data_IF_345090195049
#
_entry.id   IF_345090195049
#
_cell.length_a   1.000
_cell.length_b   1.000
_cell.length_c   1.000
_cell.angle_alpha   90.00
_cell.angle_beta   90.00
_cell.angle_gamma   90.00
#
_symmetry.space_group_name_H-M   'P 1'
#
loop_
_entity.id
_entity.type
_entity.pdbx_description
1 polymer ?
#
# COMPACT_ATOMS: atom_id res chain seq x y z
N UNK A 1 -17.09 -18.45 -2.47
CA UNK A 1 -15.96 -17.50 -3.07
C UNK A 1 -15.05 -17.17 -2.70
N UNK A 2 -13.70 -17.37 -2.13
CA UNK A 2 -13.04 -17.62 -1.76
C UNK A 2 -11.98 -16.00 -2.08
N UNK A 3 -12.12 -15.37 -0.93
CA UNK A 3 -11.61 -13.90 -1.08
C UNK A 3 -10.23 -14.74 -0.78
N UNK A 4 -9.19 -15.02 -1.98
CA UNK A 4 -7.51 -15.15 -1.49
C UNK A 4 -7.21 -13.69 -1.21
N UNK A 5 -6.07 -13.89 -0.23
CA UNK A 5 -5.34 -12.77 0.69
C UNK A 5 -4.16 -12.58 -0.82
N UNK A 6 -4.12 -11.46 -1.45
CA UNK A 6 -3.14 -10.98 -2.28
C UNK A 6 -1.80 -10.84 -1.33
N UNK A 7 -0.75 -11.68 -1.62
CA UNK A 7 0.20 -11.38 -0.97
C UNK A 7 1.11 -10.06 -1.99
N UNK A 8 2.32 -9.72 -1.06
CA UNK A 8 3.24 -8.91 -2.19
C UNK A 8 3.80 -9.70 -3.27
N UNK A 9 4.34 -10.66 -2.99
CA UNK A 9 4.53 -12.16 -4.30
C UNK A 9 3.68 -12.17 -5.23
N UNK A 10 2.26 -12.09 -4.62
CA UNK A 10 1.18 -12.36 -5.87
C UNK A 10 1.05 -11.19 -6.21
N UNK A 11 1.32 -10.00 -5.72
CA UNK A 11 0.96 -8.37 -6.79
C UNK A 11 2.08 -8.21 -7.41
N UNK A 12 3.92 -8.94 -7.59
CA UNK A 12 4.46 -8.44 -7.93
C UNK A 12 5.04 -9.50 -9.19
N UNK A 13 4.28 -10.45 -8.94
CA UNK A 13 3.88 -12.07 -9.90
C UNK A 13 3.28 -11.65 -10.82
N UNK A 14 1.93 -10.97 -10.57
CA UNK A 14 0.72 -10.74 -11.25
C UNK A 14 0.83 -9.17 -12.35
N UNK A 15 1.91 -8.82 -11.54
CA UNK A 15 2.16 -6.90 -12.04
C UNK A 15 2.98 -7.27 -13.51
N UNK A 16 2.30 -6.03 -14.60
CA UNK A 16 3.48 -6.32 -15.82
C UNK A 16 4.39 -5.17 -15.71
N UNK A 17 4.53 -4.02 -14.54
CA UNK A 17 5.27 -3.08 -14.50
C UNK A 17 5.40 -2.47 -13.23
N UNK A 18 6.91 -2.33 -12.60
CA UNK A 18 7.28 -1.62 -11.51
C UNK A 18 6.77 -0.54 -12.00
N UNK A 19 6.32 0.35 -11.00
CA UNK A 19 6.69 1.90 -11.09
C UNK A 19 7.01 2.42 -9.85
N UNK A 20 8.21 3.50 -10.60
CA UNK A 20 8.99 3.74 -10.07
C UNK A 20 8.91 5.15 -9.33
N UNK A 21 8.05 6.38 -10.18
CA UNK A 21 7.72 7.49 -9.97
C UNK A 21 5.89 8.20 -10.11
N UNK A 22 5.75 9.14 -9.62
CA UNK A 22 4.50 9.35 -9.28
C UNK A 22 3.77 9.70 -11.47
N UNK A 23 4.56 9.83 -12.30
CA UNK A 23 4.95 10.08 -13.76
C UNK A 23 4.37 9.13 -14.44
N UNK A 24 5.15 8.03 -13.65
CA UNK A 24 4.54 6.37 -13.97
C UNK A 24 3.21 6.02 -13.99
N UNK A 25 2.51 6.69 -13.12
CA UNK A 25 1.41 6.23 -12.71
C UNK A 25 0.37 6.06 -14.14
N UNK A 26 0.44 6.67 -15.20
CA UNK A 26 -0.08 6.76 -16.08
C UNK A 26 0.67 5.96 -17.73
N UNK A 27 1.75 5.42 -17.17
CA UNK A 27 2.12 4.87 -18.03
C UNK A 27 1.61 3.62 -19.30
N UNK A 28 1.96 3.84 -20.16
CA UNK A 28 1.57 2.89 -21.08
C UNK A 28 1.44 1.35 -21.32
N UNK A 29 2.98 0.81 -20.15
CA UNK A 29 2.61 -0.91 -19.93
C UNK A 29 1.54 -1.11 -19.21
N UNK A 30 1.05 -0.04 -18.64
CA UNK A 30 -0.48 -0.37 -17.37
C UNK A 30 -1.63 -0.17 -18.56
N UNK A 31 -1.49 0.44 -19.97
CA UNK A 31 -2.72 0.52 -20.50
C UNK A 31 -2.72 1.21 -21.60
N UNK A 32 -3.71 1.22 -22.59
CA UNK A 32 -3.44 1.86 -23.88
C UNK A 32 -4.32 3.77 -23.41
N UNK A 33 -3.60 4.69 -24.05
CA UNK A 33 -4.32 5.87 -23.71
C UNK A 33 -4.94 6.03 -25.69
N UNK A 34 -6.05 7.09 -24.92
CA UNK A 34 -6.63 7.67 -26.41
C UNK A 34 -5.74 7.74 -28.11
N UNK A 35 -4.82 7.88 -27.85
CA UNK A 35 -3.53 8.19 -28.81
C UNK A 35 -2.76 7.45 -28.88
N UNK A 36 -2.55 6.28 -28.24
CA UNK A 36 -1.41 5.53 -28.45
C UNK A 36 -1.59 4.24 -27.53
N UNK A 37 -1.29 3.10 -28.26
CA UNK A 37 -1.63 1.86 -28.12
C UNK A 37 -0.86 1.15 -26.55
N UNK A 38 -1.61 -0.16 -26.10
CA UNK A 38 -0.61 -0.44 -24.99
C UNK A 38 0.39 -0.83 -25.15
N UNK A 39 1.54 -0.94 -24.73
CA UNK A 39 2.77 -1.35 -24.28
C UNK A 39 3.00 -2.85 -23.89
N UNK A 40 2.14 -3.37 -23.29
CA UNK A 40 1.69 -4.44 -22.86
C UNK A 40 0.90 -5.66 -23.80
N UNK A 41 -0.22 -5.40 -24.37
CA UNK A 41 -1.13 -6.36 -25.02
C UNK A 41 -0.85 -5.34 -26.32
N UNK A 42 -0.18 -4.60 -26.62
CA UNK A 42 0.14 -3.98 -27.82
C UNK A 42 -1.84 -3.72 -28.69
N UNK A 43 -2.18 -3.72 -27.98
CA UNK A 43 -4.18 -3.22 -27.89
C UNK A 43 -4.26 -1.66 -28.25
N UNK A 44 -5.11 -1.36 -29.24
CA UNK A 44 -6.29 0.08 -28.71
C UNK A 44 -6.49 0.06 -27.44
N UNK A 45 -7.26 1.45 -27.50
CA UNK A 45 -7.97 1.90 -26.40
C UNK A 45 -9.04 1.30 -25.67
N UNK A 46 -9.82 0.51 -26.96
CA UNK A 46 -11.17 0.07 -26.98
C UNK A 46 -10.81 -1.65 -26.74
N UNK A 47 -9.89 -1.87 -27.04
CA UNK A 47 -9.20 -3.45 -26.85
C UNK A 47 -8.87 -3.67 -25.57
N UNK A 48 -7.98 -2.42 -25.15
CA UNK A 48 -6.77 -2.85 -24.02
C UNK A 48 -7.88 -2.90 -22.68
N UNK A 49 -8.12 -3.96 -21.60
CA UNK A 49 -8.67 -4.05 -20.44
C UNK A 49 -8.01 -3.51 -19.18
N UNK A 50 -6.91 -3.10 -19.58
CA UNK A 50 -5.59 -2.63 -18.99
C UNK A 50 -4.77 -3.65 -17.93
N UNK A 51 -3.77 -2.85 -17.94
CA UNK A 51 -2.82 -4.07 -17.13
C UNK A 51 -1.97 -3.45 -15.60
N UNK A 52 -2.52 -4.61 -14.52
CA UNK A 52 -1.76 -3.89 -13.00
C UNK A 52 -0.13 -3.72 -13.18
N UNK A 53 0.23 -2.81 -12.24
CA UNK A 53 1.32 -2.72 -12.04
C UNK A 53 1.59 -3.03 -10.76
N UNK A 54 2.98 -2.49 -10.07
CA UNK A 54 2.93 -2.39 -8.65
C UNK A 54 4.00 -1.25 -8.13
N UNK A 55 3.93 -0.91 -6.93
CA UNK A 55 5.13 -0.08 -6.68
C UNK A 55 5.48 -0.55 -5.15
N UNK A 56 6.96 -1.04 -5.24
CA UNK A 56 7.43 -0.82 -4.04
C UNK A 56 7.86 0.02 -3.01
N UNK A 57 7.26 -0.33 -1.77
CA UNK A 57 7.75 0.84 -0.23
C UNK A 57 9.32 0.30 -0.26
N UNK A 58 10.12 1.28 0.14
CA UNK A 58 11.24 1.15 0.18
C UNK A 58 11.64 1.74 1.68
N UNK A 59 11.19 2.48 2.37
CA UNK A 59 10.80 2.92 3.87
C UNK A 59 10.46 2.31 4.72
N UNK A 60 9.13 2.47 4.47
CA UNK A 60 7.35 1.81 5.70
C UNK A 60 7.14 1.43 4.60
N UNK A 61 6.24 -0.08 6.07
CA UNK A 61 5.08 -0.63 4.96
C UNK A 61 3.63 -0.25 5.38
N UNK A 62 3.02 -0.34 4.75
CA UNK A 62 1.25 -0.30 4.81
C UNK A 62 1.05 -1.50 5.35
N UNK A 63 -0.06 -0.66 6.72
CA UNK A 63 -0.67 -1.81 6.90
C UNK A 63 -1.85 -2.34 5.89
N UNK A 64 -2.29 -3.83 5.92
CA UNK A 64 -3.23 -4.06 4.88
C UNK A 64 -4.53 -3.78 5.22
N UNK A 65 -5.37 -2.88 4.33
CA UNK A 65 -6.73 -2.73 4.66
C UNK A 65 -7.48 -3.05 5.22
N UNK A 66 -7.98 -4.14 5.24
CA UNK A 66 -8.69 -5.41 5.81
C UNK A 66 -8.08 -5.29 7.56
N UNK A 67 -6.95 -5.25 7.57
CA UNK A 67 -6.36 -5.60 9.01
C UNK A 67 -6.05 -4.07 9.88
N UNK A 68 -6.82 -3.21 9.19
CA UNK A 68 -6.48 -1.77 10.15
C UNK A 68 -7.56 -1.76 11.08
N UNK A 69 -8.41 -2.49 11.30
CA UNK A 69 -9.10 -2.46 12.38
C UNK A 69 -8.57 -3.23 13.51
N UNK A 70 -7.97 -4.45 13.71
CA UNK A 70 -7.66 -5.59 13.73
C UNK A 70 -6.39 -5.13 14.25
N UNK A 71 -5.08 -4.37 13.96
CA UNK A 71 -4.47 -3.66 14.09
C UNK A 71 -4.47 -2.79 15.11
N UNK A 72 -5.64 -1.43 14.96
CA UNK A 72 -5.59 -0.86 16.03
C UNK A 72 -6.24 -1.30 17.12
N UNK A 73 -6.78 -2.00 17.52
CA UNK A 73 -7.28 -3.16 18.33
C UNK A 73 -6.42 -3.58 19.48
N UNK A 74 -5.56 -4.61 18.49
CA UNK A 74 -4.14 -4.95 19.05
C UNK A 74 -2.88 -4.00 19.85
N UNK A 75 -2.89 -2.86 19.01
CA UNK A 75 -1.96 -2.02 19.32
C UNK A 75 -2.68 -1.05 20.78
N UNK A 76 -3.97 -0.75 20.77
CA UNK A 76 -4.84 -0.87 22.40
C UNK A 76 -3.87 -1.18 23.13
N UNK A 77 -4.51 -2.51 23.19
CA UNK A 77 -4.04 -3.43 24.56
C UNK A 77 -2.88 -3.83 24.37
N UNK A 78 -1.81 -3.74 23.49
CA UNK A 78 -0.68 -4.02 23.58
C UNK A 78 -0.02 -3.11 24.59
N UNK A 79 -0.68 -1.66 23.86
CA UNK A 79 -0.53 -0.02 24.60
C UNK A 79 -1.21 -0.21 25.92
N UNK A 80 -1.89 -0.51 26.03
CA UNK A 80 -2.21 -0.40 27.98
C UNK A 80 -1.28 -1.61 28.51
N UNK A 81 -0.66 -2.65 27.59
CA UNK A 81 -0.05 -3.44 28.75
C UNK A 81 1.65 -3.07 29.28
N UNK A 82 2.38 -2.19 28.11
CA UNK A 82 3.26 -1.94 27.81
C UNK A 82 3.90 0.13 27.72
N UNK A 83 2.22 0.72 28.11
CA UNK A 83 2.90 1.96 28.31
C UNK A 83 3.46 2.75 26.80
N UNK A 84 2.84 2.38 25.83
CA UNK A 84 2.73 3.05 24.78
C UNK A 84 1.85 4.20 24.44
N UNK A 85 2.90 5.46 23.96
CA UNK A 85 2.53 6.68 23.69
C UNK A 85 2.26 6.91 22.09
N UNK A 86 1.16 7.13 21.49
CA UNK A 86 0.86 7.79 20.17
C UNK A 86 1.53 8.91 20.09
N UNK A 87 2.36 9.42 19.09
CA UNK A 87 2.30 10.84 18.80
C UNK A 87 2.00 10.99 17.35
N UNK A 88 1.99 12.14 16.61
CA UNK A 88 1.64 12.18 15.41
C UNK A 88 2.24 11.77 14.26
N UNK A 89 3.85 10.89 14.42
CA UNK A 89 4.64 10.57 13.31
C UNK A 89 5.34 9.66 14.06
N UNK A 90 5.15 9.31 15.16
CA UNK A 90 5.95 7.97 15.75
C UNK A 90 5.02 7.31 16.93
N UNK A 91 5.35 6.17 16.94
CA UNK A 91 4.62 5.30 18.32
C UNK A 91 6.19 4.79 18.89
N UNK A 92 6.38 5.59 20.43
CA UNK A 92 7.13 5.04 21.45
C UNK A 92 6.65 4.27 22.50
N UNK A 93 7.45 3.28 22.75
CA UNK A 93 7.33 2.94 24.18
C UNK A 93 8.32 3.00 25.19
N UNK A 94 7.88 2.88 26.45
CA UNK A 94 9.21 3.28 27.69
C UNK A 94 9.22 1.91 28.36
N UNK A 95 10.53 1.81 27.84
CA UNK A 95 11.44 1.26 28.36
C UNK A 95 12.88 1.26 29.04
N UNK A 96 12.77 0.81 30.23
CA UNK A 96 13.66 1.09 31.23
C UNK A 96 14.02 2.27 31.67
N UNK A 97 12.65 3.23 31.39
CA UNK A 97 12.40 3.92 32.42
C UNK A 97 12.72 5.05 31.05
N UNK A 98 13.23 5.01 30.01
CA UNK A 98 13.19 6.27 28.71
C UNK A 98 12.60 5.45 27.66
N UNK A 99 11.92 6.77 26.86
CA UNK A 99 10.88 6.93 25.59
C UNK A 99 11.54 6.20 24.41
N UNK A 100 11.65 5.22 24.35
CA UNK A 100 12.04 4.67 22.67
C UNK A 100 10.75 4.53 21.19
N UNK A 101 11.44 4.99 20.17
CA UNK A 101 10.85 4.73 18.91
C UNK A 101 10.12 3.42 18.76
N UNK A 102 9.45 2.62 18.41
CA UNK A 102 9.16 1.50 17.93
C UNK A 102 9.16 1.76 16.48
N UNK A 103 10.23 0.48 16.20
CA UNK A 103 10.16 0.67 14.79
C UNK A 103 8.99 0.05 14.32
N UNK A 104 8.89 -0.76 12.88
CA UNK A 104 8.04 -1.27 12.25
C UNK A 104 7.74 -2.64 12.56
N UNK A 105 9.30 -3.15 12.74
CA UNK A 105 9.62 -4.74 13.05
C UNK A 105 9.47 -4.80 14.41
N UNK A 106 9.26 -4.18 15.41
CA UNK A 106 9.18 -4.38 16.74
C UNK A 106 7.34 -4.23 17.10
N UNK A 107 6.70 -3.26 15.78
CA UNK A 107 5.23 -3.34 15.76
C UNK A 107 4.57 -4.64 14.84
N UNK A 108 5.44 -5.16 13.85
CA UNK A 108 4.96 -6.35 13.43
C UNK A 108 5.14 -7.54 14.22
N UNK A 109 6.14 -7.69 14.91
CA UNK A 109 6.70 -8.77 16.11
C UNK A 109 5.43 -8.46 17.01
N UNK A 110 5.03 -7.65 17.81
CA UNK A 110 4.32 -7.28 18.63
C UNK A 110 2.86 -7.67 17.74
N UNK A 111 2.11 -7.49 17.31
CA UNK A 111 1.12 -7.79 16.50
C UNK A 111 1.00 -9.23 16.06
N UNK A 112 1.96 -9.85 15.70
CA UNK A 112 2.11 -11.18 15.58
C UNK A 112 2.09 -12.25 16.90
N UNK A 113 3.08 -11.67 17.55
CA UNK A 113 3.09 -12.18 19.18
C UNK A 113 1.66 -12.09 19.79
N UNK A 114 0.61 -11.53 19.44
CA UNK A 114 -0.72 -10.70 20.11
C UNK A 114 -1.40 -11.97 19.50
N UNK A 115 -1.80 -11.99 17.66
CA UNK A 115 -2.39 -12.79 17.27
C UNK A 115 -2.30 -14.13 17.37
N UNK A 116 -0.52 -14.76 17.51
CA UNK A 116 -0.34 -16.53 18.47
C UNK A 116 -1.60 -16.59 20.17
N UNK A 117 -1.15 -15.38 20.32
CA UNK A 117 -1.77 -15.81 22.12
C UNK A 117 -3.24 -15.43 22.03
N UNK A 118 -3.90 -15.13 21.10
CA UNK A 118 -5.10 -15.44 20.36
C UNK A 118 -5.78 -16.58 20.00
N UNK A 119 -5.94 -17.45 20.31
CA UNK A 119 -6.00 -19.28 20.04
C UNK A 119 -6.80 -19.44 18.77
N UNK A 120 -7.72 -18.56 18.12
CA UNK A 120 -8.85 -18.86 17.53
C UNK A 120 -8.50 -18.44 15.87
N UNK A 121 -6.86 -18.20 15.62
CA UNK A 121 -6.44 -18.29 14.30
C UNK A 121 -6.11 -18.87 13.63
N UNK A 122 -6.05 -19.97 12.84
CA UNK A 122 -5.22 -20.64 11.69
C UNK A 122 -5.02 -19.58 10.94
N UNK A 123 -4.33 -18.34 11.01
CA UNK A 123 -4.43 -17.11 9.66
C UNK A 123 -2.33 -17.68 9.79
N UNK A 124 -1.83 -18.79 10.19
CA UNK A 124 -0.30 -19.19 9.75
C UNK A 124 0.68 -18.14 8.32
N UNK A 125 -0.25 -17.49 7.89
CA UNK A 125 0.39 -17.00 6.84
C UNK A 125 -0.13 -15.31 6.58
N UNK A 126 -0.15 -15.06 7.04
CA UNK A 126 -0.87 -13.68 6.72
C UNK A 126 0.05 -12.14 7.88
N UNK A 127 0.61 -11.76 6.60
CA UNK A 127 1.31 -10.44 6.85
C UNK A 127 0.91 -9.50 6.77
N UNK A 128 0.67 -8.82 8.25
CA UNK A 128 -0.07 -7.54 8.47
C UNK A 128 0.62 -6.03 7.82
N UNK A 129 1.98 -6.39 7.20
CA UNK A 129 2.46 -5.03 6.67
C UNK A 129 2.79 -5.35 5.08
N UNK A 130 2.67 -4.48 4.35
CA UNK A 130 2.57 -4.40 2.96
C UNK A 130 3.38 -3.93 2.25
N UNK A 131 4.73 -4.35 1.77
CA UNK A 131 5.85 -4.01 1.17
C UNK A 131 5.50 -3.62 -0.92
N UNK A 132 4.14 -3.86 -0.88
CA UNK A 132 3.58 -3.69 -2.35
C UNK A 132 3.03 -3.39 -2.88
N UNK A 133 2.92 -2.33 -3.40
CA UNK A 133 0.95 -1.67 -3.53
C UNK A 133 1.01 -1.80 -4.74
N UNK A 134 -0.38 -2.67 -5.16
CA UNK A 134 -0.87 -2.86 -6.75
C UNK A 134 -1.38 -1.83 -7.11
N UNK A 135 -0.89 -1.27 -8.14
CA UNK A 135 -0.92 0.06 -9.31
C UNK A 135 -2.22 -0.71 -9.96
N UNK A 136 -3.67 -0.16 -10.14
CA UNK A 136 -4.58 -0.37 -10.89
C UNK A 136 -4.34 0.35 -12.60
N UNK A 137 -5.00 -0.16 -13.49
CA UNK A 137 -4.71 0.57 -14.73
C UNK A 137 -5.33 1.61 -15.01
N UNK A 138 -4.67 2.66 -15.72
CA UNK A 138 -5.85 3.99 -16.13
C UNK A 138 -7.13 3.86 -16.50
N UNK A 139 -7.60 2.70 -17.10
CA UNK A 139 -8.99 2.47 -17.52
C UNK A 139 -10.04 2.70 -16.39
N UNK A 140 -9.35 2.40 -15.19
CA UNK A 140 -10.10 1.68 -13.80
C UNK A 140 -10.01 3.08 -13.18
N UNK A 141 -9.08 4.08 -13.02
CA UNK A 141 -9.12 5.15 -12.69
C UNK A 141 -9.31 6.47 -13.48
N UNK A 142 -9.64 6.45 -14.50
CA UNK A 142 -10.48 7.92 -15.61
C UNK A 142 -9.83 9.31 -14.73
N UNK A 143 -9.22 9.73 -15.60
CA UNK A 143 -9.42 11.76 -15.64
C UNK A 143 -10.30 12.10 -16.36
N UNK A 144 -10.94 12.85 -15.21
CA UNK A 144 -12.20 13.77 -15.80
C UNK A 144 -11.60 14.98 -16.02
N UNK A 145 -12.06 15.67 -17.79
CA UNK A 145 -11.56 17.17 -18.06
C UNK A 145 -12.78 17.76 -18.16
N UNK A 146 -12.72 19.22 -17.85
CA UNK A 146 -14.05 19.78 -16.97
C UNK A 146 -13.27 21.63 -17.81
N UNK A 147 -14.07 21.71 -18.85
CA UNK A 147 -13.82 23.03 -19.64
C UNK A 147 -13.20 24.22 -17.89
N UNK A 148 -13.62 24.35 -17.23
CA UNK A 148 -13.44 25.23 -16.66
C UNK A 148 -12.28 25.16 -15.55
N UNK A 149 -11.82 24.02 -15.47
CA UNK A 149 -11.37 23.33 -13.88
C UNK A 149 -10.22 22.82 -14.51
N UNK A 150 -10.28 22.42 -15.52
CA UNK A 150 -9.01 21.67 -16.42
C UNK A 150 -9.25 20.23 -16.40
N UNK A 151 -8.08 19.38 -16.11
CA UNK A 151 -7.69 17.93 -16.04
C UNK A 151 -8.11 17.46 -14.28
N UNK A 152 -8.72 16.56 -13.80
CA UNK A 152 -8.80 16.23 -12.82
C UNK A 152 -8.82 15.05 -12.76
N UNK A 153 -7.80 14.36 -11.78
CA UNK A 153 -7.40 13.02 -11.54
C UNK A 153 -8.51 12.10 -10.81
N UNK A 154 -8.70 11.20 -10.87
CA UNK A 154 -9.15 10.11 -9.94
C UNK A 154 -8.79 10.17 -8.51
N UNK A 155 -9.32 10.41 -7.23
CA UNK A 155 -9.02 9.81 -6.18
C UNK A 155 -7.75 8.62 -6.38
N UNK A 156 -8.00 7.72 -6.54
CA UNK A 156 -7.34 6.60 -6.41
C UNK A 156 -5.93 6.79 -7.00
N UNK A 157 -5.64 7.56 -7.98
CA UNK A 157 -4.51 8.65 -8.35
C UNK A 157 -4.00 9.50 -7.78
N UNK A 158 -4.55 10.23 -7.10
CA UNK A 158 -4.08 10.81 -6.04
C UNK A 158 -3.28 9.99 -4.44
N UNK A 159 -4.28 9.30 -4.18
CA UNK A 159 -3.97 8.41 -3.32
C UNK A 159 -2.39 7.59 -3.46
N UNK A 160 -2.20 7.23 -4.77
CA UNK A 160 -1.77 6.24 -5.47
C UNK A 160 -0.29 7.44 -5.24
N UNK A 161 -0.06 8.51 -5.96
CA UNK A 161 0.73 10.09 -6.09
C UNK A 161 1.24 10.11 -4.46
N UNK A 162 0.20 10.42 -3.39
CA UNK A 162 0.61 10.27 -2.13
C UNK A 162 1.47 9.35 -1.51
N UNK A 163 1.38 8.30 -1.80
CA UNK A 163 1.61 7.11 -1.78
C UNK A 163 3.65 7.21 -1.98
N UNK A 164 3.02 7.11 -3.28
CA UNK A 164 4.68 7.10 -3.76
C UNK A 164 5.75 8.85 -3.33
N UNK A 165 5.07 9.70 -3.38
CA UNK A 165 6.11 10.99 -3.02
C UNK A 165 6.24 10.74 -1.90
N UNK A 166 5.32 10.40 -0.73
CA UNK A 166 6.02 10.12 0.62
C UNK A 166 6.98 8.95 0.35
N UNK A 167 6.71 8.04 0.12
CA UNK A 167 7.94 6.98 0.48
C UNK A 167 9.36 7.35 -0.22
N UNK A 168 9.00 8.05 -1.47
CA UNK A 168 10.56 8.93 -1.85
C UNK A 168 10.67 10.22 -0.76
N UNK A 169 10.25 11.19 -0.39
CA UNK A 169 10.52 11.96 0.85
C UNK A 169 11.62 11.16 1.44
N UNK A 170 10.54 10.05 2.49
CA UNK A 170 11.42 9.25 3.52
C UNK A 170 12.87 8.82 3.17
N UNK A 171 13.24 8.82 1.64
CA UNK A 171 14.36 8.53 1.06
C UNK A 171 15.39 9.58 1.09
N UNK A 172 15.35 10.62 1.30
CA UNK A 172 16.12 11.85 1.16
C UNK A 172 16.27 12.35 2.71
N UNK A 173 15.61 11.65 3.83
CA UNK A 173 15.90 12.26 4.87
C UNK A 173 16.78 11.18 5.84
#
# INVERSE_FOLDING_TARGET
MEFSWTTDVDIVKNSCFEVKCTDELNDLRLGASIKENCQTCFSDWNKCSGHFGHYRLMNIPLVHPLMVSAARKALKTIGTARKIKISQNSLQILKEGEWKVLTYYDIEKDLNDYLEAEESRKMTDFHWLRWAVPISPPCLRPTCYTPERGTSFNDITHRLSSIVRMDKALQQS
#
